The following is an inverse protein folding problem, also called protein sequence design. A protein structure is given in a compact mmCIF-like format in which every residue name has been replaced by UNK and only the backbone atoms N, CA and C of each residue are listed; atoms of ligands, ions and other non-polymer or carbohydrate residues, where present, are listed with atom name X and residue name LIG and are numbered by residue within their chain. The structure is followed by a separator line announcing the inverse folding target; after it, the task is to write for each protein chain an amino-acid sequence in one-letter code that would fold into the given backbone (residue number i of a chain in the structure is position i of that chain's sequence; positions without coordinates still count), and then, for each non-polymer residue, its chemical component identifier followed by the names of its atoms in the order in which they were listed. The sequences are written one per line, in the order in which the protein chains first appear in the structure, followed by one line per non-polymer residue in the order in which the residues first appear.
data_IF_415883212650
#
_entry.id   IF_415883212650
#
_cell.length_a   1.000
_cell.length_b   1.000
_cell.length_c   1.000
_cell.angle_alpha   90.00
_cell.angle_beta   90.00
_cell.angle_gamma   90.00
#
_symmetry.space_group_name_H-M   'P 1'
#
loop_
_entity.id
_entity.type
_entity.pdbx_description
1 polymer ?
#
# COMPACT_ATOMS: atom_id res chain seq x y z
N UNK A 1 -23.42 -4.91 5.89
CA UNK A 1 -23.36 -3.70 4.98
C UNK A 1 -22.19 -4.15 4.24
N UNK A 2 -21.41 -3.77 3.02
CA UNK A 2 -20.20 -4.12 2.60
C UNK A 2 -19.65 -2.76 2.43
N UNK A 3 -18.34 -2.63 3.62
CA UNK A 3 -17.41 -1.93 3.73
C UNK A 3 -17.15 -0.98 2.26
N UNK A 4 -17.34 0.58 3.05
CA UNK A 4 -16.93 1.62 1.39
C UNK A 4 -15.54 1.61 0.94
N UNK A 5 -15.12 0.42 0.84
CA UNK A 5 -13.63 -0.13 0.18
C UNK A 5 -12.72 -0.57 1.56
N UNK A 6 -11.39 -0.59 0.99
CA UNK A 6 -10.48 -1.70 1.74
C UNK A 6 -10.29 -1.40 2.98
N UNK A 7 -9.94 0.35 3.25
CA UNK A 7 -9.52 0.66 4.49
C UNK A 7 -10.27 0.45 5.46
N UNK A 8 -11.65 0.70 5.02
CA UNK A 8 -12.91 1.01 5.98
C UNK A 8 -13.39 -0.81 6.19
N UNK A 9 -12.99 -1.43 5.69
CA UNK A 9 -12.61 -3.29 5.83
C UNK A 9 -11.36 -3.55 6.89
N UNK A 10 -10.86 -2.85 6.79
CA UNK A 10 -9.93 -3.29 7.84
C UNK A 10 -10.01 -2.56 9.20
N UNK A 11 -10.61 -1.14 8.95
CA UNK A 11 -11.36 -0.88 10.55
C UNK A 11 -11.94 -1.44 11.06
N UNK A 12 -12.53 -2.65 10.22
CA UNK A 12 -13.56 -3.82 10.66
C UNK A 12 -12.39 -4.52 12.53
N UNK A 13 -11.56 -4.37 12.32
CA UNK A 13 -10.62 -5.05 12.91
C UNK A 13 -9.68 -3.68 13.87
N UNK A 14 -10.37 -2.72 14.01
CA UNK A 14 -9.73 -1.68 14.81
C UNK A 14 -9.08 -2.24 16.57
N UNK A 15 -10.22 -2.77 16.92
CA UNK A 15 -9.70 -3.70 18.38
C UNK A 15 -8.62 -4.54 18.39
N UNK A 16 -8.10 -4.81 17.55
CA UNK A 16 -7.16 -5.65 17.33
C UNK A 16 -5.65 -5.20 16.92
N UNK A 17 -5.99 -3.85 15.78
CA UNK A 17 -4.60 -3.28 15.38
C UNK A 17 -4.40 -2.17 15.76
N UNK A 18 -5.14 -1.05 16.18
CA UNK A 18 -4.58 0.12 16.98
C UNK A 18 -3.50 0.06 18.72
N UNK A 19 -3.04 -0.40 18.02
CA UNK A 19 -1.87 -1.05 18.69
C UNK A 19 -0.31 -0.56 18.68
N UNK A 20 0.61 -0.11 19.21
CA UNK A 20 2.20 0.32 18.79
C UNK A 20 2.96 -1.35 18.28
N UNK A 21 2.70 -1.65 18.12
CA UNK A 21 2.97 -3.28 16.85
C UNK A 21 2.16 -3.16 15.72
N UNK A 22 3.55 -3.10 15.19
CA UNK A 22 3.81 -3.12 13.26
C UNK A 22 2.14 -3.88 12.89
N UNK A 23 1.81 -3.50 11.52
CA UNK A 23 1.06 -3.33 10.83
C UNK A 23 1.36 -3.79 9.41
N UNK A 24 0.40 -4.98 8.55
CA UNK A 24 0.78 -5.16 7.50
C UNK A 24 -0.51 -5.40 6.71
N UNK A 25 -0.45 -4.62 5.63
CA UNK A 25 -2.05 -4.83 5.11
C UNK A 25 -1.51 -5.22 3.52
N UNK A 26 -2.14 -6.72 3.14
CA UNK A 26 -1.86 -7.06 1.93
C UNK A 26 -3.10 -7.50 1.28
N UNK A 27 -3.35 -7.08 -0.07
CA UNK A 27 -4.64 -7.53 -1.07
C UNK A 27 -3.98 -9.39 -1.17
N UNK A 28 -5.35 -10.16 -1.99
CA UNK A 28 -5.37 -11.14 -1.69
C UNK A 28 -4.92 -11.42 -3.02
N UNK A 29 -5.08 -10.57 -4.19
CA UNK A 29 -5.34 -10.36 -5.69
C UNK A 29 -3.95 -10.23 -6.35
N UNK A 30 -2.92 -10.28 -5.46
CA UNK A 30 -1.40 -9.63 -6.15
C UNK A 30 -0.46 -10.85 -5.67
N UNK A 31 0.86 -11.50 -6.19
CA UNK A 31 1.47 -11.72 -5.80
C UNK A 31 3.04 -11.27 -6.20
N UNK A 32 4.09 -11.06 -5.18
CA UNK A 32 5.36 -10.63 -5.62
C UNK A 32 6.30 -11.02 -4.71
N UNK A 33 7.37 -11.55 -5.36
CA UNK A 33 8.86 -11.98 -4.17
C UNK A 33 9.23 -11.04 -3.56
N UNK A 34 9.45 -11.07 -2.40
CA UNK A 34 10.11 -10.41 -1.04
C UNK A 34 10.40 -10.86 0.16
N UNK A 35 11.35 -10.44 0.50
CA UNK A 35 11.30 -11.04 1.88
C UNK A 35 11.29 -10.02 2.57
N UNK A 36 10.25 -9.84 3.42
CA UNK A 36 9.09 -8.90 3.76
C UNK A 36 9.95 -8.51 5.18
N UNK A 37 10.21 -9.47 6.03
CA UNK A 37 10.82 -9.29 7.14
C UNK A 37 12.22 -8.70 6.81
N UNK A 38 13.06 -8.98 6.23
CA UNK A 38 14.54 -8.19 5.76
C UNK A 38 14.15 -6.62 5.43
N UNK A 39 13.29 -6.74 4.86
CA UNK A 39 12.99 -5.17 4.00
C UNK A 39 12.56 -4.31 4.86
N UNK A 40 12.14 -5.35 6.35
CA UNK A 40 10.93 -4.45 7.20
C UNK A 40 12.66 -4.00 8.08
N UNK A 41 13.60 -5.49 8.52
CA UNK A 41 14.57 -5.06 9.13
C UNK A 41 15.63 -4.10 8.85
N UNK A 42 15.83 -3.70 7.49
CA UNK A 42 16.66 -2.91 7.02
C UNK A 42 16.23 -1.55 7.16
N UNK A 43 14.47 -1.11 7.40
CA UNK A 43 14.10 0.14 7.35
C UNK A 43 13.83 0.17 8.53
N UNK A 44 14.30 0.63 9.53
CA UNK A 44 14.36 0.77 11.15
C UNK A 44 13.90 2.38 11.26
N UNK A 45 14.17 3.22 10.49
CA UNK A 45 13.76 4.62 10.78
C UNK A 45 12.09 4.86 9.54
N UNK A 46 12.19 4.22 9.24
CA UNK A 46 10.65 4.25 8.12
C UNK A 46 9.69 3.80 8.95
N UNK A 47 8.49 5.01 8.97
CA UNK A 47 7.28 4.86 10.12
C UNK A 47 6.57 4.05 9.00
N UNK A 48 6.41 4.24 7.78
CA UNK A 48 5.87 2.84 6.91
C UNK A 48 6.54 2.76 5.30
N UNK A 49 6.40 1.08 4.60
CA UNK A 49 7.21 0.71 4.01
C UNK A 49 6.26 0.34 2.81
N UNK A 50 6.25 1.27 1.66
CA UNK A 50 5.69 1.08 0.19
C UNK A 50 6.55 0.19 -0.81
N UNK A 51 5.97 -1.37 -0.77
CA UNK A 51 7.23 -1.79 -2.08
C UNK A 51 6.55 -1.55 -3.73
N UNK A 52 7.18 -1.22 -4.51
CA UNK A 52 6.54 -0.98 -5.62
C UNK A 52 7.48 -2.09 -6.79
N UNK A 53 7.19 -1.69 -8.23
CA UNK A 53 7.63 -2.13 -9.79
C UNK A 53 7.31 -0.76 -10.19
N UNK A 54 7.75 -1.34 -11.25
CA UNK A 54 7.81 -0.17 -12.39
C UNK A 54 6.27 -0.80 -13.65
N UNK A 55 5.82 0.25 -13.49
CA UNK A 55 4.67 -0.15 -14.95
C UNK A 55 3.94 1.18 -15.18
N UNK A 56 3.19 1.86 -16.16
CA UNK A 56 2.28 2.40 -16.36
C UNK A 56 0.80 2.41 -16.72
N UNK A 57 0.24 1.30 -16.54
CA UNK A 57 -1.42 1.04 -16.20
C UNK A 57 -1.85 1.82 -15.03
N UNK A 58 -3.01 2.56 -15.45
CA UNK A 58 -3.53 2.91 -14.40
C UNK A 58 -4.62 2.40 -13.68
N UNK A 59 -4.15 0.99 -13.42
CA UNK A 59 -5.19 -0.17 -12.68
C UNK A 59 -4.65 0.06 -11.41
N UNK A 60 -3.56 0.60 -11.08
CA UNK A 60 -2.55 0.77 -9.69
C UNK A 60 -2.48 2.32 -9.05
N UNK A 61 -2.12 1.54 -7.80
CA UNK A 61 -1.39 3.01 -6.86
C UNK A 61 -0.44 3.20 -7.14
N UNK A 62 0.08 4.64 -7.54
CA UNK A 62 1.41 5.16 -7.58
C UNK A 62 2.02 5.82 -6.41
N UNK A 63 3.11 6.00 -6.24
CA UNK A 63 4.21 6.29 -5.15
C UNK A 63 4.96 7.86 -6.01
N UNK A 64 5.19 9.12 -5.21
CA UNK A 64 5.80 9.94 -6.16
C UNK A 64 6.95 9.87 -4.74
N UNK A 65 8.25 9.45 -5.22
CA UNK A 65 9.53 9.90 -4.19
C UNK A 65 10.44 11.06 -4.64
N UNK A 66 11.18 10.99 -3.50
CA UNK A 66 12.16 12.30 -4.10
C UNK A 66 13.76 11.66 -4.22
N UNK A 67 14.75 11.85 -4.48
CA UNK A 67 16.26 11.18 -4.49
C UNK A 67 16.31 10.14 -2.93
N UNK A 68 16.09 10.00 -2.55
CA UNK A 68 16.08 9.00 -1.21
C UNK A 68 14.99 8.19 -0.94
N UNK A 69 14.14 7.90 -1.74
CA UNK A 69 12.75 7.10 -1.95
C UNK A 69 12.08 7.12 -0.84
N UNK A 70 12.44 8.67 -0.25
CA UNK A 70 11.22 9.01 0.87
C UNK A 70 9.69 9.40 0.01
N UNK A 71 8.67 8.71 -0.10
CA UNK A 71 7.48 8.75 -0.24
C UNK A 71 7.05 10.47 -0.24
N UNK A 72 6.86 11.23 -1.10
CA UNK A 72 5.94 12.52 -0.87
C UNK A 72 4.56 12.70 -1.04
N UNK A 73 4.37 11.48 -1.79
CA UNK A 73 2.93 11.45 -2.20
C UNK A 73 2.45 10.19 -2.69
N UNK A 74 1.08 9.29 -2.32
CA UNK A 74 0.62 8.77 -3.28
C UNK A 74 -1.22 9.09 -3.49
N UNK A 75 -1.08 7.99 -5.01
CA UNK A 75 -2.58 8.33 -5.64
C UNK A 75 -2.86 7.18 -5.94
N UNK A 76 -4.34 6.80 -5.83
CA UNK A 76 -4.90 5.77 -6.09
C UNK A 76 -5.82 5.74 -7.36
N UNK A 77 -5.22 4.69 -8.68
CA UNK A 77 -5.74 5.04 -9.92
C UNK A 77 -5.06 6.29 -10.39
N UNK A 78 -4.54 7.07 -10.09
CA UNK A 78 -3.70 7.87 -11.03
C UNK A 78 -2.48 7.59 -11.17
N UNK A 79 -1.99 7.86 -12.35
CA UNK A 79 -0.50 7.59 -12.85
C UNK A 79 0.36 8.85 -12.37
N UNK A 80 0.73 9.24 -11.26
CA UNK A 80 1.71 10.17 -10.86
C UNK A 80 3.21 10.07 -11.54
N UNK A 81 3.85 8.88 -11.61
CA UNK A 81 4.92 7.56 -11.69
C UNK A 81 5.43 6.98 -12.61
N UNK A 82 6.21 6.33 -12.61
CA UNK A 82 6.41 5.06 -13.21
C UNK A 82 6.39 4.39 -11.56
N UNK A 83 6.44 4.18 -10.40
CA UNK A 83 6.66 3.55 -9.47
C UNK A 83 5.33 3.04 -8.90
N UNK A 84 4.87 1.57 -9.54
CA UNK A 84 3.44 1.11 -8.86
C UNK A 84 3.52 0.42 -7.46
N UNK A 85 2.46 0.71 -6.78
CA UNK A 85 2.39 0.03 -5.74
C UNK A 85 2.01 -1.69 -5.86
N UNK A 86 2.66 -2.46 -4.66
CA UNK A 86 2.37 -3.92 -5.16
C UNK A 86 1.28 -4.34 -4.18
N UNK A 87 0.33 -3.38 -3.38
CA UNK A 87 -0.82 -3.84 -3.07
C UNK A 87 -0.62 -4.48 -1.44
N UNK A 88 0.88 -4.22 -0.84
CA UNK A 88 0.93 -4.34 0.26
C UNK A 88 1.25 -3.22 1.05
N UNK A 89 1.23 -2.84 2.10
CA UNK A 89 1.33 -1.16 2.80
C UNK A 89 1.46 -2.03 4.39
N UNK A 90 3.23 -1.80 4.61
CA UNK A 90 3.65 -1.69 5.98
C UNK A 90 3.42 -0.16 6.73
N UNK A 91 2.94 -0.44 7.81
CA UNK A 91 2.97 0.62 8.98
C UNK A 91 3.61 0.64 10.43
N UNK A 92 4.52 0.81 10.74
CA UNK A 92 5.75 0.62 12.02
C UNK A 92 4.56 0.48 13.16
N UNK A 93 3.35 0.87 13.41
CA UNK A 93 2.07 1.31 14.08
C UNK A 93 0.79 0.63 13.78
N UNK A 94 0.59 0.03 14.14
CA UNK A 94 -1.14 0.11 13.75
C UNK A 94 -1.54 0.98 14.13
N UNK A 95 -2.14 1.55 14.94
CA UNK A 95 -2.64 3.21 15.24
C UNK A 95 -2.34 4.11 15.09
N UNK A 96 -1.05 4.30 13.49
CA UNK A 96 -0.56 5.22 12.84
C UNK A 96 -1.98 5.11 11.48
N UNK A 97 -1.92 3.48 11.13
CA UNK A 97 -2.96 3.00 10.30
C UNK A 97 -4.06 3.83 10.59
N UNK A 98 -5.01 3.57 11.92
CA UNK A 98 -5.74 3.55 12.28
C UNK A 98 -6.46 5.33 12.40
N UNK A 99 -5.77 6.01 12.91
CA UNK A 99 -5.56 7.52 12.67
C UNK A 99 -5.08 8.17 11.37
N UNK A 100 -4.70 7.33 10.63
CA UNK A 100 -4.85 8.24 8.84
C UNK A 100 -5.63 7.48 8.33
N UNK A 101 -6.15 6.49 8.56
CA UNK A 101 -7.77 6.19 7.66
C UNK A 101 -9.14 6.71 8.26
N UNK A 102 -9.21 7.19 10.19
CA UNK A 102 -10.23 8.08 10.44
C UNK A 102 -10.00 9.31 9.93
N UNK A 103 -9.02 10.24 9.52
CA UNK A 103 -8.68 11.31 9.02
C UNK A 103 -9.07 11.41 7.98
N UNK A 104 -8.43 10.96 6.84
CA UNK A 104 -8.96 10.02 5.51
C UNK A 104 -10.84 10.06 5.37
N UNK A 105 -11.40 9.35 6.22
CA UNK A 105 -12.98 9.36 6.27
C UNK A 105 -13.48 10.75 6.52
N UNK A 106 -12.92 11.22 7.77
CA UNK A 106 -13.84 12.51 7.64
C UNK A 106 -13.27 13.51 6.67
N UNK A 107 -12.33 13.49 6.25
CA UNK A 107 -12.08 14.25 4.95
C UNK A 107 -12.57 13.86 3.90
N UNK A 108 -13.64 13.20 3.79
CA UNK A 108 -14.18 12.62 2.99
C UNK A 108 -13.28 11.85 1.57
N UNK A 109 -12.28 11.68 1.57
CA UNK A 109 -11.07 11.34 0.85
C UNK A 109 -11.13 10.31 0.23
N UNK A 110 -11.94 10.27 -1.10
CA UNK A 110 -12.89 9.04 -1.71
C UNK A 110 -12.03 8.60 -3.14
N UNK A 111 -11.69 7.74 -3.77
CA UNK A 111 -11.62 7.35 -5.05
C UNK A 111 -12.92 6.31 -5.50
N UNK A 112 -13.13 6.90 -6.48
CA UNK A 112 -14.46 6.00 -7.28
C UNK A 112 -15.93 5.56 -6.33
N UNK A 113 -15.81 6.54 -5.25
CA UNK A 113 -16.75 6.23 -4.05
C UNK A 113 -16.28 5.23 -3.11
N UNK A 114 -14.44 5.42 -3.38
CA UNK A 114 -14.29 4.12 -1.71
C UNK A 114 -13.37 4.65 -0.99
N UNK A 115 -13.27 4.31 0.17
CA UNK A 115 -11.92 4.36 0.89
C UNK A 115 -10.86 3.03 0.43
N UNK A 116 -9.66 3.64 -0.05
CA UNK A 116 -8.77 2.96 0.12
C UNK A 116 -7.38 2.66 0.73
N UNK A 117 -6.35 2.26 0.57
CA UNK A 117 -5.96 1.73 1.83
C UNK A 117 -4.60 2.88 1.49
N UNK A 118 -4.56 3.20 0.38
CA UNK A 118 -2.97 3.95 0.03
C UNK A 118 -3.11 5.59 0.41
N UNK A 119 -4.20 5.94 -0.17
CA UNK A 119 -4.34 7.21 0.38
C UNK A 119 -4.44 7.99 1.64
N UNK A 120 -4.34 6.02 2.65
CA UNK A 120 -4.04 7.06 4.34
C UNK A 120 -2.31 7.34 4.46
N UNK A 121 -1.95 7.26 3.83
CA UNK A 121 0.06 7.28 3.81
C UNK A 121 0.09 9.06 3.48
N UNK A 122 -0.91 9.90 2.87
CA UNK A 122 -0.75 11.34 2.46
C UNK A 122 -1.15 11.89 3.93
N UNK A 123 -1.86 11.54 4.74
CA UNK A 123 -1.92 11.81 6.02
C UNK A 123 -1.00 11.42 6.90
N UNK A 124 -0.32 10.40 7.01
CA UNK A 124 1.47 9.98 7.87
C UNK A 124 1.98 11.16 7.00
N UNK A 125 2.09 11.17 5.84
CA UNK A 125 3.22 11.92 5.28
C UNK A 125 2.75 13.72 5.63
N UNK A 126 1.85 14.25 5.87
CA UNK A 126 1.00 15.74 6.18
C UNK A 126 1.79 15.49 7.83
N UNK A 127 1.29 14.34 8.72
CA UNK A 127 1.36 14.64 10.09
C UNK A 127 3.76 14.25 9.98
N UNK A 128 4.13 14.51 9.05
CA UNK A 128 5.69 14.10 8.94
C UNK A 128 6.54 12.98 9.56
N UNK A 129 5.51 12.12 8.80
CA UNK A 129 6.23 10.34 9.26
C UNK A 129 6.84 10.39 8.19
N UNK A 130 7.95 9.68 7.94
CA UNK A 130 8.71 8.63 7.23
C UNK A 130 8.24 7.96 6.04
N UNK A 131 7.85 7.89 5.08
CA UNK A 131 7.64 6.67 4.50
C UNK A 131 8.39 6.67 3.13
N UNK A 132 8.99 4.80 3.11
CA UNK A 132 9.74 5.03 2.08
C UNK A 132 9.17 3.91 0.71
N UNK A 133 9.09 4.34 -0.38
CA UNK A 133 9.10 3.45 -1.67
C UNK A 133 10.83 2.07 -1.67
N UNK A 134 9.91 1.18 -1.53
CA UNK A 134 10.98 -0.12 -2.11
C UNK A 134 10.72 -0.76 -3.18
N UNK A 135 11.76 -0.78 -3.89
CA UNK A 135 11.33 -1.50 -5.17
C UNK A 135 11.08 -3.26 -5.20
N UNK A 136 10.48 -3.60 -5.54
CA UNK A 136 11.03 -5.07 -5.63
C UNK A 136 10.80 -5.68 -7.37
N UNK A 137 11.41 -6.84 -7.39
CA UNK A 137 12.34 -7.13 -8.89
C UNK A 137 11.04 -7.57 -9.67
N UNK A 138 9.59 -8.43 -8.84
CA UNK A 138 8.81 -9.20 -9.50
C UNK A 138 7.78 -8.72 -9.19
N UNK A 139 6.59 -8.68 -9.49
CA UNK A 139 5.31 -8.79 -9.09
C UNK A 139 3.90 -9.14 -10.60
N UNK A 140 3.22 -9.73 -9.78
CA UNK A 140 2.21 -10.66 -10.42
C UNK A 140 0.56 -10.21 -10.40
N UNK A 141 -0.02 -9.98 -11.23
CA UNK A 141 -1.42 -9.34 -11.22
C UNK A 141 -2.10 -10.77 -11.09
N UNK A 142 -3.14 -11.05 -9.77
CA UNK A 142 -4.28 -12.51 -9.99
C UNK A 142 -5.32 -11.76 -9.80
N UNK A 143 -5.76 -10.57 -10.23
CA UNK A 143 -7.43 -9.88 -10.23
C UNK A 143 -8.27 -10.50 -11.12
N UNK A 144 -7.54 -10.75 -11.97
CA UNK A 144 -8.56 -10.92 -13.81
C UNK A 144 -8.11 -12.14 -14.31
N UNK A 145 -9.09 -13.49 -14.58
CA UNK A 145 -8.66 -14.38 -15.30
C UNK A 145 -7.88 -14.74 -16.56
N UNK A 146 -7.10 -13.44 -16.83
CA UNK A 146 -6.36 -13.54 -18.04
C UNK A 146 -4.74 -13.59 -17.10
N UNK A 147 -4.46 -12.26 -15.91
CA UNK A 147 -3.68 -12.20 -15.20
C UNK A 147 -3.29 -13.69 -14.77
N UNK A 148 -4.61 -14.60 -14.39
CA UNK A 148 -3.96 -15.94 -13.55
C UNK A 148 -3.65 -16.92 -14.80
N UNK A 149 -4.09 -16.80 -16.24
CA UNK A 149 -3.27 -17.67 -17.24
C UNK A 149 -2.08 -17.28 -17.47
N UNK A 150 -1.84 -16.03 -16.88
CA UNK A 150 -0.59 -15.62 -17.53
C UNK A 150 0.36 -15.89 -15.96
N UNK A 151 -0.04 -15.55 -15.05
CA UNK A 151 0.46 -16.26 -14.18
C UNK A 151 0.71 -17.84 -14.13
N UNK A 152 0.25 -18.42 -13.90
CA UNK A 152 0.26 -19.93 -14.14
C UNK A 152 1.49 -20.49 -15.62
N UNK A 153 0.83 -19.78 -16.88
CA UNK A 153 2.01 -19.99 -17.91
C UNK A 153 3.48 -19.39 -18.00
N UNK A 154 3.77 -18.17 -17.54
CA UNK A 154 4.98 -17.96 -17.49
C UNK A 154 5.93 -17.75 -15.82
N UNK A 155 5.19 -18.15 -14.31
CA UNK A 155 5.91 -17.98 -13.69
C UNK A 155 6.58 -19.44 -13.31
N UNK A 156 7.93 -19.35 -12.85
CA UNK A 156 8.85 -20.28 -12.98
C UNK A 156 9.75 -20.39 -11.57
N UNK A 157 9.53 -21.37 -10.68
CA UNK A 157 10.43 -20.93 -9.09
C UNK A 157 11.72 -20.87 -9.36
#
# INVERSE_FOLDING_TARGET
MIPEGAAKTVLLATDEIDTDSPLIIYNSDQYFKCDIGQMIDSHPEADGLIPYFNATHPKWSYILTDDHDIVSHIAEKEIISNKATVGLYYFRKGSDFVAAADSMIEKKIMVANEYYVAPTYNELIADGKVILGIPVEEMWGLGTPEDVEKFEKYYKE
#
